data_IF_429905408128
#
_entry.id   IF_429905408128
#
_cell.length_a   1.000
_cell.length_b   1.000
_cell.length_c   1.000
_cell.angle_alpha   90.00
_cell.angle_beta   90.00
_cell.angle_gamma   90.00
#
_symmetry.space_group_name_H-M   'P 1'
#
loop_
_entity.id
_entity.type
_entity.pdbx_description
1 polymer ?
#
# COMPACT_ATOMS: atom_id res chain seq x y z
N UNK A 1 35.51 1.83 -5.09
CA UNK A 1 34.18 1.30 -4.14
C UNK A 1 33.71 2.32 -3.34
N UNK A 2 33.60 3.48 -4.01
CA UNK A 2 33.62 4.94 -3.25
C UNK A 2 32.06 5.51 -3.53
N UNK A 3 31.54 4.85 -4.64
CA UNK A 3 30.32 6.09 -5.27
C UNK A 3 28.89 5.29 -5.43
N UNK A 4 28.59 4.81 -4.71
CA UNK A 4 27.64 3.82 -4.18
C UNK A 4 26.79 4.33 -3.22
N UNK A 5 27.55 5.55 -2.26
CA UNK A 5 26.53 5.95 -1.40
C UNK A 5 25.74 7.10 -1.69
N UNK A 6 24.42 7.24 -2.12
CA UNK A 6 23.55 8.08 -2.10
C UNK A 6 22.70 8.29 -3.44
N UNK A 7 22.64 6.69 -4.42
CA UNK A 7 21.96 6.38 -5.49
C UNK A 7 20.72 6.43 -4.98
N UNK A 8 20.09 5.65 -3.68
CA UNK A 8 19.00 5.20 -3.41
C UNK A 8 18.83 5.75 -2.20
N UNK A 9 17.41 6.08 -2.30
CA UNK A 9 16.51 6.32 -0.62
C UNK A 9 15.02 5.36 -0.22
N UNK A 10 14.84 5.23 0.64
CA UNK A 10 13.24 4.88 1.05
C UNK A 10 13.05 6.18 1.56
N UNK A 11 11.31 6.18 1.73
CA UNK A 11 10.75 7.29 2.12
C UNK A 11 9.30 6.82 2.76
N UNK A 12 8.97 7.52 3.81
CA UNK A 12 7.32 7.06 4.49
C UNK A 12 7.17 8.48 5.04
N UNK A 13 5.83 8.63 5.28
CA UNK A 13 5.25 9.99 5.55
C UNK A 13 4.40 9.80 7.02
N UNK A 14 4.30 10.88 7.65
CA UNK A 14 3.77 11.23 8.83
C UNK A 14 2.72 11.93 9.49
N UNK A 15 2.08 12.07 9.27
CA UNK A 15 0.55 13.17 9.72
C UNK A 15 0.24 13.52 10.57
N UNK A 16 0.16 12.08 11.40
CA UNK A 16 -0.63 12.27 12.89
C UNK A 16 0.51 11.53 13.77
N UNK A 17 0.73 11.80 15.20
CA UNK A 17 1.62 11.09 16.05
C UNK A 17 1.22 9.24 16.44
N UNK A 18 -0.07 9.26 15.87
CA UNK A 18 -0.51 7.89 16.35
C UNK A 18 0.08 6.63 15.69
N UNK A 19 1.21 7.33 14.47
CA UNK A 19 1.89 6.32 13.71
C UNK A 19 3.19 6.34 14.24
N UNK A 20 3.60 6.88 15.35
CA UNK A 20 4.67 7.64 15.60
C UNK A 20 5.30 6.50 16.02
N UNK A 21 5.06 5.59 16.74
CA UNK A 21 5.72 3.98 16.85
C UNK A 21 6.06 3.46 15.90
N UNK A 22 5.05 3.10 14.57
CA UNK A 22 4.99 2.72 13.78
C UNK A 22 6.55 2.85 12.80
N UNK A 23 6.73 4.47 12.25
CA UNK A 23 7.46 4.89 12.02
C UNK A 23 8.85 5.00 12.29
N UNK A 24 8.97 4.94 13.77
CA UNK A 24 10.22 4.66 14.55
C UNK A 24 10.84 3.83 14.68
N UNK A 25 9.65 2.22 14.54
CA UNK A 25 10.06 0.85 14.29
C UNK A 25 10.63 0.69 13.25
N UNK A 26 9.75 1.32 12.12
CA UNK A 26 10.34 1.08 10.43
C UNK A 26 12.08 1.54 10.42
N UNK A 27 12.30 3.01 10.85
CA UNK A 27 13.63 3.42 10.55
C UNK A 27 14.39 3.07 11.33
N UNK A 28 14.45 2.41 12.59
CA UNK A 28 15.23 1.53 13.42
C UNK A 28 15.28 -0.03 12.52
N UNK A 29 14.24 -0.49 12.29
CA UNK A 29 14.67 -2.00 11.69
C UNK A 29 15.20 -2.11 10.05
N UNK A 30 14.79 -0.47 9.37
CA UNK A 30 15.43 -0.51 8.13
C UNK A 30 17.32 0.06 8.31
N UNK A 31 17.55 0.42 9.23
CA UNK A 31 19.34 1.08 9.65
C UNK A 31 19.65 -0.65 10.10
N UNK A 32 18.94 -1.53 11.06
CA UNK A 32 19.63 -2.71 11.36
C UNK A 32 19.74 -3.79 9.69
N UNK A 33 18.96 -3.48 9.38
CA UNK A 33 19.24 -4.04 7.81
C UNK A 33 19.67 -3.84 6.71
N UNK A 34 19.43 -2.42 6.44
CA UNK A 34 19.99 -2.05 5.17
C UNK A 34 20.95 -0.57 5.59
N UNK A 35 21.61 -0.28 6.30
CA UNK A 35 22.10 1.07 7.16
C UNK A 35 22.70 2.25 5.97
N UNK A 36 23.04 1.47 5.36
CA UNK A 36 23.76 2.47 3.59
C UNK A 36 22.56 3.45 3.17
N UNK A 37 21.15 2.60 2.81
CA UNK A 37 20.29 3.56 2.43
C UNK A 37 18.85 4.39 3.63
N UNK A 38 19.05 5.59 3.34
CA UNK A 38 18.86 6.14 3.93
C UNK A 38 17.18 5.91 3.82
N UNK A 39 16.75 6.62 5.64
CA UNK A 39 14.98 6.93 4.97
C UNK A 39 14.97 8.31 5.00
N UNK A 40 13.98 8.59 4.26
CA UNK A 40 13.52 9.98 3.86
C UNK A 40 12.12 9.89 4.86
N UNK A 41 11.96 10.57 6.09
CA UNK A 41 10.84 10.68 6.99
C UNK A 41 9.98 12.16 6.30
N UNK A 42 9.35 11.87 5.28
CA UNK A 42 8.52 13.40 5.07
C UNK A 42 7.39 13.29 6.24
N UNK A 43 7.07 14.66 6.47
CA UNK A 43 5.93 15.08 8.04
C UNK A 43 5.66 16.24 7.46
N UNK A 44 4.01 16.43 8.12
CA UNK A 44 3.44 17.68 7.75
C UNK A 44 3.69 18.90 9.24
N UNK A 45 4.19 19.48 9.25
CA UNK A 45 4.47 20.50 10.21
C UNK A 45 3.24 21.10 11.06
N UNK A 46 2.07 21.11 10.21
CA UNK A 46 0.89 21.71 10.43
C UNK A 46 -0.27 20.95 11.53
N UNK A 47 0.55 19.49 11.42
CA UNK A 47 -0.67 18.47 12.04
C UNK A 47 0.41 17.58 13.46
N UNK A 48 1.79 17.69 12.48
CA UNK A 48 2.55 16.89 13.89
C UNK A 48 3.05 17.48 14.68
N UNK A 49 2.82 17.12 16.06
CA UNK A 49 3.04 18.00 17.20
C UNK A 49 4.45 17.88 16.98
N UNK A 50 5.36 18.61 17.83
CA UNK A 50 6.73 19.60 17.79
C UNK A 50 7.28 18.14 18.48
N UNK A 51 6.91 17.62 19.70
CA UNK A 51 7.94 16.35 20.18
C UNK A 51 7.57 14.87 19.33
N UNK A 52 6.86 15.09 18.72
CA UNK A 52 6.87 13.68 17.14
C UNK A 52 7.92 14.29 16.53
N UNK A 53 8.60 15.23 16.32
CA UNK A 53 9.72 15.95 15.20
C UNK A 53 10.79 15.77 15.91
N UNK A 54 10.60 15.80 17.39
CA UNK A 54 11.65 15.91 18.19
C UNK A 54 11.90 14.46 18.39
N UNK A 55 11.51 13.30 18.74
CA UNK A 55 11.58 11.90 18.50
C UNK A 55 12.17 11.43 17.50
N UNK A 56 11.66 11.99 16.10
CA UNK A 56 12.35 11.37 14.34
C UNK A 56 14.29 12.05 14.59
N UNK A 57 14.16 13.74 15.51
CA UNK A 57 15.42 13.86 14.86
C UNK A 57 16.31 13.11 16.37
N UNK A 58 15.55 12.58 17.68
CA UNK A 58 16.64 12.17 18.32
C UNK A 58 17.02 10.46 17.75
N UNK A 59 16.13 9.94 17.23
CA UNK A 59 16.29 8.82 16.95
C UNK A 59 17.74 8.48 15.64
N UNK A 60 17.22 10.10 14.62
CA UNK A 60 18.17 10.05 13.95
C UNK A 60 20.24 10.37 13.89
N UNK A 61 19.93 10.16 15.33
CA UNK A 61 21.82 9.87 16.07
C UNK A 61 22.17 8.30 15.73
N UNK A 62 20.96 8.00 16.07
CA UNK A 62 21.15 6.23 15.73
C UNK A 62 21.03 5.44 14.47
N UNK A 63 19.91 6.15 13.75
CA UNK A 63 19.15 5.21 12.69
C UNK A 63 19.59 6.01 11.37
N UNK A 64 19.79 5.80 9.81
CA UNK A 64 19.87 6.81 8.83
C UNK A 64 18.80 7.41 8.66
N UNK A 65 18.47 8.93 9.11
CA UNK A 65 16.84 9.28 8.77
C UNK A 65 17.35 10.47 8.22
N UNK A 66 16.51 11.24 7.48
CA UNK A 66 16.05 12.68 6.19
C UNK A 66 15.17 12.97 6.71
N UNK A 67 14.95 14.37 7.40
CA UNK A 67 13.44 14.85 7.53
C UNK A 67 13.48 15.61 6.96
N UNK A 68 12.37 15.85 5.94
CA UNK A 68 11.92 16.40 5.33
C UNK A 68 10.60 17.50 4.98
N UNK A 69 10.00 18.13 5.60
CA UNK A 69 8.71 18.82 6.05
C UNK A 69 8.07 18.87 4.66
N UNK A 70 6.72 18.30 4.72
CA UNK A 70 5.71 18.61 2.93
C UNK A 70 4.82 19.26 3.68
N UNK A 71 3.88 19.97 2.49
CA UNK A 71 2.55 20.55 2.98
C UNK A 71 1.15 19.88 2.65
N UNK A 72 0.85 20.08 3.40
CA UNK A 72 -0.62 19.07 3.43
C UNK A 72 -1.31 19.04 2.53
N UNK A 73 -1.66 18.26 1.97
CA UNK A 73 -2.36 18.38 0.54
C UNK A 73 -3.97 17.15 1.01
N UNK A 74 -5.19 18.46 0.58
CA UNK A 74 -6.35 17.84 0.97
C UNK A 74 -7.25 17.98 0.13
N UNK A 75 -8.30 17.10 -0.29
CA UNK A 75 -9.12 17.92 -1.38
C UNK A 75 -9.87 19.14 -0.90
N UNK A 76 -10.48 20.42 -1.32
CA UNK A 76 -11.69 21.43 -0.66
C UNK A 76 -12.44 21.25 -0.55
N UNK A 77 -12.56 21.62 0.90
CA UNK A 77 -14.35 21.00 1.46
C UNK A 77 -15.23 21.67 0.69
N UNK A 78 -16.14 20.84 0.13
CA UNK A 78 -17.22 21.69 -0.98
C UNK A 78 -18.84 20.88 -0.39
N UNK A 79 -18.66 20.15 0.63
CA UNK A 79 -20.09 19.78 1.61
C UNK A 79 -20.26 18.44 0.94
N UNK A 80 -19.69 18.08 0.14
CA UNK A 80 -20.04 16.31 -0.65
C UNK A 80 -19.39 15.07 0.49
N UNK A 81 -20.19 14.13 0.59
CA UNK A 81 -19.37 12.92 1.98
C UNK A 81 -18.14 12.72 0.87
N UNK A 82 -17.38 11.38 1.58
CA UNK A 82 -16.74 10.90 1.65
C UNK A 82 -16.59 9.39 1.39
N UNK A 83 -16.36 8.91 0.09
CA UNK A 83 -16.34 7.33 0.00
C UNK A 83 -15.25 6.64 1.13
N UNK A 84 -14.42 7.30 1.35
CA UNK A 84 -13.65 6.54 1.78
C UNK A 84 -14.01 5.37 3.23
N UNK A 85 -13.06 4.29 3.02
CA UNK A 85 -13.69 3.01 4.12
C UNK A 85 -13.10 3.11 5.42
N UNK A 86 -12.09 4.58 5.93
CA UNK A 86 -11.98 4.54 7.10
C UNK A 86 -11.58 6.50 7.07
N UNK A 87 -11.75 7.03 8.19
CA UNK A 87 -11.72 8.68 8.55
C UNK A 87 -10.20 8.59 8.31
N UNK A 88 -9.54 7.71 9.15
CA UNK A 88 -8.35 8.04 8.66
C UNK A 88 -7.48 7.81 7.29
N UNK A 89 -8.17 7.66 6.27
CA UNK A 89 -7.56 7.97 5.08
C UNK A 89 -7.26 9.53 4.42
N UNK A 90 -8.64 10.23 5.34
CA UNK A 90 -8.66 11.72 5.05
C UNK A 90 -7.12 12.22 4.60
N UNK A 91 -5.83 12.06 5.57
CA UNK A 91 -5.05 12.36 4.84
C UNK A 91 -3.90 12.05 4.11
N UNK A 92 -4.56 10.68 3.30
CA UNK A 92 -3.92 9.66 2.31
C UNK A 92 -3.05 10.74 1.48
N UNK A 93 -3.57 11.79 0.59
CA UNK A 93 -3.39 12.43 -0.53
C UNK A 93 -1.73 13.21 0.13
N UNK A 94 -1.88 13.69 1.00
CA UNK A 94 -0.14 13.64 1.34
C UNK A 94 0.34 12.57 0.60
N UNK A 95 0.49 11.72 0.84
CA UNK A 95 1.04 10.84 0.40
C UNK A 95 2.16 11.10 -1.06
N UNK A 96 1.23 12.07 -2.28
CA UNK A 96 1.49 12.31 -3.57
C UNK A 96 2.44 13.24 -3.18
N UNK A 97 2.97 14.00 -1.94
CA UNK A 97 3.97 14.74 -2.19
C UNK A 97 5.40 14.18 -2.50
N UNK A 98 5.43 13.00 -2.20
CA UNK A 98 6.71 11.84 -2.30
C UNK A 98 7.15 12.00 -3.84
N UNK A 99 6.50 12.49 -4.88
CA UNK A 99 6.81 12.97 -6.26
C UNK A 99 7.73 14.15 -6.17
N UNK A 100 7.43 15.03 -5.12
CA UNK A 100 7.94 16.05 -5.20
C UNK A 100 9.74 16.16 -4.98
N UNK A 101 10.06 15.00 -4.30
CA UNK A 101 11.24 14.63 -3.37
C UNK A 101 12.22 15.13 -4.64
N UNK A 102 11.92 14.69 -5.95
CA UNK A 102 13.41 15.52 -6.98
C UNK A 102 13.60 16.33 -6.79
N UNK A 103 12.98 17.75 -5.87
CA UNK A 103 13.34 19.00 -5.61
C UNK A 103 14.46 18.74 -4.70
N UNK A 104 14.56 18.09 -3.22
CA UNK A 104 15.28 17.79 -2.75
C UNK A 104 16.73 18.41 -2.82
N UNK A 105 17.35 19.31 -1.76
CA UNK A 105 18.99 19.15 -2.41
C UNK A 105 19.73 18.33 -2.36
N UNK A 106 19.18 17.30 -1.29
CA UNK A 106 20.14 15.65 -1.63
C UNK A 106 19.02 15.38 -2.68
N UNK A 107 19.99 14.83 -3.80
CA UNK A 107 19.26 13.45 -4.80
C UNK A 107 19.52 12.60 -5.11
N UNK A 108 18.75 11.69 -5.59
CA UNK A 108 18.61 10.63 -5.51
C UNK A 108 18.25 10.00 -7.05
N UNK A 109 18.49 9.23 -7.29
CA UNK A 109 18.06 7.99 -8.76
C UNK A 109 16.58 7.55 -8.58
N UNK A 110 16.76 6.72 -7.34
CA UNK A 110 15.31 5.86 -7.25
C UNK A 110 15.35 6.33 -5.66
N UNK A 111 13.48 6.26 -5.59
CA UNK A 111 13.31 6.07 -4.14
C UNK A 111 12.12 5.23 -4.10
N UNK A 112 12.18 4.26 -2.84
CA UNK A 112 11.22 3.50 -2.66
C UNK A 112 10.43 3.77 -1.71
N UNK A 113 8.92 4.19 -1.56
CA UNK A 113 8.03 4.30 -0.50
C UNK A 113 7.67 3.11 0.31
N UNK A 114 7.74 3.71 1.45
CA UNK A 114 7.03 2.45 2.42
C UNK A 114 6.30 3.00 3.18
N UNK A 115 5.15 2.37 3.68
CA UNK A 115 3.68 2.94 4.25
C UNK A 115 4.58 3.23 6.03
N UNK A 116 4.04 3.78 7.37
CA UNK A 116 4.57 4.18 8.09
C UNK A 116 4.59 2.95 9.32
N UNK A 117 3.57 1.75 8.82
CA UNK A 117 2.88 0.78 9.22
C UNK A 117 3.58 -0.88 8.54
N UNK A 118 4.81 -0.76 8.24
CA UNK A 118 5.65 -1.23 8.02
C UNK A 118 6.78 -1.71 8.88
N UNK A 119 7.46 -2.66 8.59
CA UNK A 119 8.62 -3.11 9.77
C UNK A 119 9.64 -3.98 8.95
N UNK A 120 10.74 -3.86 9.00
CA UNK A 120 11.77 -4.86 8.09
C UNK A 120 12.63 -5.84 8.68
N UNK A 121 12.68 -7.16 8.13
CA UNK A 121 13.04 -8.30 8.94
C UNK A 121 13.93 -9.22 8.14
N UNK A 122 14.51 -8.04 7.02
CA UNK A 122 15.47 -8.62 5.98
C UNK A 122 16.20 -7.64 5.54
N UNK A 123 17.42 -7.18 4.49
CA UNK A 123 17.69 -6.61 3.60
C UNK A 123 16.77 -6.35 2.56
N UNK A 124 16.05 -5.32 2.29
CA UNK A 124 15.22 -5.75 1.38
C UNK A 124 15.70 -4.42 -0.52
N UNK A 125 16.73 -4.02 0.06
CA UNK A 125 17.61 -2.86 -1.35
C UNK A 125 18.00 -4.33 -2.42
N UNK A 126 18.16 -5.33 -2.23
CA UNK A 126 18.85 -5.90 -3.31
C UNK A 126 17.87 -6.94 -3.92
N UNK A 127 16.21 -6.78 -3.69
CA UNK A 127 15.00 -6.87 -4.38
C UNK A 127 14.44 -5.65 -5.06
N UNK A 128 14.75 -4.50 -4.40
CA UNK A 128 13.93 -3.42 -5.45
C UNK A 128 15.10 -2.82 -5.74
N UNK A 129 16.33 -2.43 -5.49
CA UNK A 129 16.98 -1.34 -6.30
C UNK A 129 17.70 -2.17 -7.32
N UNK A 130 17.51 -3.28 -8.02
CA UNK A 130 18.30 -4.33 -8.82
C UNK A 130 18.40 -3.51 -10.34
N UNK A 131 19.19 -3.85 -10.84
CA UNK A 131 19.57 -3.46 -12.29
C UNK A 131 18.29 -3.61 -13.19
N UNK A 132 17.50 -4.95 -13.03
CA UNK A 132 15.88 -4.92 -13.97
C UNK A 132 15.51 -4.35 -13.52
N UNK A 133 14.59 -3.63 -11.97
CA UNK A 133 13.90 -3.09 -12.02
C UNK A 133 14.43 -1.04 -12.42
N UNK A 134 15.48 -1.07 -12.10
CA UNK A 134 16.15 0.40 -13.00
C UNK A 134 15.86 0.48 -14.41
N UNK A 135 16.14 -0.83 -15.33
CA UNK A 135 16.13 -0.84 -16.80
C UNK A 135 14.11 -0.83 -17.14
N UNK A 136 13.54 -1.24 -16.15
CA UNK A 136 11.84 -1.07 -16.42
C UNK A 136 11.47 0.83 -16.31
N UNK A 137 12.20 1.12 -15.01
CA UNK A 137 11.82 2.76 -14.52
C UNK A 137 12.38 3.42 -15.92
N UNK A 138 13.61 3.29 -16.04
CA UNK A 138 13.76 4.17 -17.10
C UNK A 138 13.54 3.71 -18.39
N UNK A 139 12.63 2.51 -18.65
CA UNK A 139 12.14 2.65 -20.18
C UNK A 139 10.69 3.43 -20.47
N UNK A 140 10.64 3.37 -22.20
CA UNK A 140 9.29 4.53 -22.56
C UNK A 140 9.13 5.81 -22.14
N UNK A 141 8.68 6.26 -21.39
CA UNK A 141 9.00 7.75 -21.16
C UNK A 141 9.15 8.14 -19.61
N UNK A 142 9.44 6.83 -19.09
CA UNK A 142 10.31 6.71 -17.77
C UNK A 142 9.54 7.30 -16.44
N UNK A 143 7.82 7.53 -16.80
CA UNK A 143 6.59 7.80 -15.64
C UNK A 143 5.77 6.46 -15.84
N UNK A 144 6.98 5.71 -14.63
CA UNK A 144 6.48 4.30 -14.53
C UNK A 144 7.07 4.21 -12.99
N UNK A 145 5.95 3.08 -11.95
CA UNK A 145 6.44 2.69 -10.98
C UNK A 145 6.24 1.03 -10.88
N UNK A 146 7.18 0.94 -9.36
CA UNK A 146 6.74 -1.09 -9.71
C UNK A 146 6.56 -1.08 -7.93
N UNK A 147 5.44 -2.03 -8.05
CA UNK A 147 4.82 -2.05 -6.66
C UNK A 147 4.49 -3.89 -6.63
N UNK A 148 3.76 -4.29 -5.14
CA UNK A 148 3.76 -5.44 -5.30
C UNK A 148 1.55 -5.49 -5.61
N UNK A 149 1.34 -6.29 -6.16
CA UNK A 149 -0.07 -6.43 -6.27
C UNK A 149 -0.89 -6.74 -5.26
N UNK A 150 -2.29 -6.17 -5.06
CA UNK A 150 -2.88 -5.91 -3.99
C UNK A 150 -3.39 -7.50 -4.29
N UNK A 151 -3.96 -8.12 -3.02
CA UNK A 151 -4.49 -9.00 -2.16
C UNK A 151 -6.33 -8.83 -1.93
N UNK A 152 -6.66 -9.65 -3.43
CA UNK A 152 -8.21 -9.30 -3.75
C UNK A 152 -8.93 -10.91 -2.69
N UNK A 153 -8.29 -11.82 -2.23
CA UNK A 153 -9.00 -12.69 -1.70
C UNK A 153 -10.26 -12.93 -1.03
N UNK A 154 -10.43 -11.87 -0.08
CA UNK A 154 -11.31 -11.63 0.84
C UNK A 154 -11.83 -13.06 2.28
N UNK A 155 -10.87 -13.70 2.22
CA UNK A 155 -11.10 -15.48 2.56
C UNK A 155 -11.78 -14.81 4.02
N UNK A 156 -12.26 -14.01 4.96
CA UNK A 156 -12.98 -13.27 5.93
C UNK A 156 -14.08 -13.10 5.54
N UNK A 157 -14.07 -13.10 4.29
CA UNK A 157 -16.27 -12.89 3.72
C UNK A 157 -16.47 -11.42 4.44
N UNK A 158 -15.59 -10.46 3.62
CA UNK A 158 -16.16 -9.25 4.57
C UNK A 158 -16.82 -8.62 3.25
N UNK A 159 -18.17 -7.86 4.17
CA UNK A 159 -19.41 -7.46 3.11
C UNK A 159 -18.75 -6.40 2.32
N UNK A 160 -17.81 -5.28 2.74
CA UNK A 160 -17.98 -4.57 2.03
C UNK A 160 -16.98 -4.93 0.69
N UNK A 161 -16.18 -6.02 0.73
CA UNK A 161 -15.61 -6.36 -0.53
C UNK A 161 -16.64 -6.43 -1.67
N UNK A 162 -15.67 -5.83 -3.14
CA UNK A 162 -16.32 -6.51 -4.51
C UNK A 162 -16.53 -7.89 -4.73
N UNK A 163 -17.62 -8.13 -5.04
CA UNK A 163 -17.88 -9.74 -5.89
C UNK A 163 -16.63 -10.21 -6.36
N UNK A 164 -16.18 -9.55 -6.99
CA UNK A 164 -14.92 -9.78 -7.89
C UNK A 164 -13.30 -10.08 -7.09
N UNK A 165 -13.43 -9.86 -6.06
CA UNK A 165 -12.96 -10.02 -4.57
C UNK A 165 -12.94 -11.23 -3.98
N UNK A 166 -11.91 -12.58 -4.86
CA UNK A 166 -11.71 -13.47 -4.52
C UNK A 166 -10.51 -14.15 -4.99
N UNK A 167 -10.41 -15.97 -4.18
CA UNK A 167 -9.11 -16.21 -4.57
C UNK A 167 -8.37 -16.60 -5.85
N UNK A 168 -9.94 -16.38 -7.01
CA UNK A 168 -9.39 -16.88 -8.53
C UNK A 168 -8.79 -15.46 -9.24
N UNK A 169 -9.24 -14.27 -8.72
CA UNK A 169 -8.89 -12.75 -9.33
C UNK A 169 -7.74 -12.63 -8.56
N UNK A 170 -6.98 -13.47 -7.54
CA UNK A 170 -5.79 -12.48 -6.83
C UNK A 170 -4.70 -12.77 -7.48
N UNK A 171 -3.60 -12.24 -7.47
CA UNK A 171 -2.89 -12.05 -8.49
C UNK A 171 -1.50 -13.50 -7.26
N UNK A 172 -1.99 -13.25 -6.25
CA UNK A 172 -1.16 -14.20 -5.32
C UNK A 172 -1.27 -15.58 -4.88
N UNK A 173 -3.01 -15.82 -5.10
CA UNK A 173 -3.01 -17.22 -4.74
C UNK A 173 -2.65 -17.95 -5.96
N UNK A 174 -2.39 -17.07 -7.33
CA UNK A 174 -1.88 -17.91 -8.67
C UNK A 174 -0.04 -18.52 -8.33
N UNK A 175 0.37 -17.45 -7.81
CA UNK A 175 1.43 -18.34 -7.36
C UNK A 175 1.77 -19.44 -7.03
N UNK A 176 3.05 -20.61 -7.32
CA UNK A 176 3.00 -21.66 -6.80
C UNK A 176 4.75 -21.45 -6.33
N UNK A 177 5.43 -20.64 -6.05
CA UNK A 177 6.52 -20.84 -5.21
C UNK A 177 6.96 -19.34 -4.76
N UNK A 178 7.88 -19.41 -3.36
CA UNK A 178 8.17 -17.79 -3.24
C UNK A 178 8.78 -17.12 -3.92
N UNK A 179 9.05 -17.51 -4.52
CA UNK A 179 10.48 -16.57 -5.86
C UNK A 179 9.34 -16.02 -6.97
N UNK A 180 8.62 -16.84 -6.77
CA UNK A 180 7.78 -16.77 -8.78
C UNK A 180 7.18 -14.99 -8.28
N UNK A 181 7.34 -14.41 -9.55
CA UNK A 181 6.78 -12.90 -9.40
C UNK A 181 5.48 -13.05 -10.08
N UNK A 182 4.58 -12.16 -9.46
CA UNK A 182 3.12 -12.26 -10.09
C UNK A 182 3.28 -11.39 -11.55
N UNK A 183 2.58 -11.95 -12.74
CA UNK A 183 2.39 -10.91 -14.05
C UNK A 183 1.25 -9.89 -13.36
N UNK A 184 1.65 -8.77 -14.09
CA UNK A 184 0.61 -7.91 -14.32
C UNK A 184 -0.47 -7.65 -15.55
N UNK A 185 -1.62 -8.31 -15.50
CA UNK A 185 -2.66 -8.46 -16.42
C UNK A 185 -3.50 -7.40 -16.43
N UNK A 186 -4.24 -6.53 -17.73
CA UNK A 186 -5.05 -6.07 -17.57
C UNK A 186 -6.63 -6.45 -17.18
N UNK A 187 -6.72 -7.72 -16.94
CA UNK A 187 -8.31 -8.51 -16.96
C UNK A 187 -7.57 -9.84 -15.95
N UNK A 188 -8.74 -9.78 -15.12
CA UNK A 188 -9.45 -9.18 -15.02
C UNK A 188 -8.76 -7.83 -14.44
N UNK A 189 -9.67 -6.56 -13.78
CA UNK A 189 -8.73 -5.53 -13.68
C UNK A 189 -7.84 -5.70 -11.93
N UNK A 190 -8.56 -6.71 -11.44
CA UNK A 190 -7.89 -6.90 -9.86
C UNK A 190 -6.22 -7.59 -10.10
N UNK A 191 -5.91 -8.13 -11.53
CA UNK A 191 -4.65 -8.45 -11.79
C UNK A 191 -3.63 -7.36 -12.14
N UNK A 192 -4.45 -5.79 -12.92
CA UNK A 192 -3.57 -4.98 -12.71
C UNK A 192 -3.62 -4.08 -11.86
N UNK A 193 -3.93 -4.13 -10.04
CA UNK A 193 -4.23 -3.08 -9.23
C UNK A 193 -3.18 -3.93 -8.21
N UNK A 194 -2.23 -2.63 -7.96
CA UNK A 194 -0.88 -2.90 -6.38
C UNK A 194 -1.67 -2.58 -5.39
N UNK A 195 -1.27 -2.77 -4.43
CA UNK A 195 -1.26 -2.15 -2.86
C UNK A 195 -0.21 -1.01 -3.06
N UNK A 196 -0.64 0.06 -2.30
CA UNK A 196 0.45 1.09 -2.76
C UNK A 196 0.74 1.47 -0.85
N UNK A 197 0.99 0.42 -0.35
CA UNK A 197 1.99 0.14 0.97
C UNK A 197 3.84 -0.07 0.31
N UNK A 198 3.53 -0.17 -0.84
CA UNK A 198 5.32 -0.24 -1.30
C UNK A 198 4.98 -0.01 -2.79
N UNK A 199 5.95 1.26 -3.23
CA UNK A 199 6.21 1.37 -4.67
C UNK A 199 7.51 2.18 -4.71
N UNK A 200 8.25 1.55 -6.04
CA UNK A 200 9.79 1.69 -6.85
C UNK A 200 9.36 2.97 -7.68
N UNK A 201 10.40 4.17 -7.39
CA UNK A 201 10.03 5.42 -8.82
C UNK A 201 11.05 5.97 -8.77
N UNK A 202 11.19 6.38 -9.96
CA UNK A 202 12.31 7.61 -10.07
C UNK A 202 12.07 8.69 -10.20
N UNK A 203 12.78 9.93 -9.05
CA UNK A 203 11.95 11.28 -9.20
C UNK A 203 12.66 12.30 -10.11
N UNK A 204 11.69 12.70 -10.52
CA UNK A 204 11.87 13.69 -11.59
C UNK A 204 10.55 14.29 -11.60
N UNK A 205 10.99 15.80 -12.09
CA UNK A 205 9.41 16.95 -12.10
C UNK A 205 8.84 16.50 -13.70
N UNK A 206 9.15 15.75 -14.41
CA UNK A 206 8.28 14.91 -15.10
C UNK A 206 7.29 14.60 -14.45
N UNK A 207 7.67 13.18 -13.94
CA UNK A 207 7.07 12.40 -13.12
C UNK A 207 5.99 13.10 -11.93
N UNK A 208 6.30 14.21 -11.42
CA UNK A 208 5.54 15.05 -10.20
C UNK A 208 4.76 15.74 -11.37
N UNK A 209 5.03 16.38 -12.05
CA UNK A 209 4.06 17.12 -13.16
C UNK A 209 3.22 15.69 -13.52
N UNK A 210 3.06 15.19 -13.92
CA UNK A 210 2.29 14.44 -14.63
C UNK A 210 1.63 13.50 -13.19
N UNK A 211 1.89 13.13 -12.18
CA UNK A 211 0.80 12.83 -11.08
C UNK A 211 0.20 13.76 -10.83
N UNK A 212 0.70 15.07 -10.62
CA UNK A 212 -0.25 16.44 -10.68
C UNK A 212 -1.51 16.46 -11.41
N UNK A 213 -0.84 16.35 -12.71
CA UNK A 213 -1.99 16.80 -13.92
C UNK A 213 -2.86 15.29 -13.42
N UNK A 214 -2.87 14.04 -13.53
CA UNK A 214 -3.34 13.03 -13.28
C UNK A 214 -4.30 13.24 -11.89
N UNK A 215 -3.90 13.94 -11.48
CA UNK A 215 -4.84 14.24 -9.82
C UNK A 215 -5.92 15.30 -9.92
N UNK A 216 -5.64 16.56 -10.86
CA UNK A 216 -6.22 17.66 -11.57
C UNK A 216 -7.86 17.09 -12.30
N UNK A 217 -6.74 15.87 -13.06
CA UNK A 217 -8.17 15.50 -14.73
C UNK A 217 -8.91 14.63 -13.86
N UNK A 218 -8.91 13.60 -12.66
CA UNK A 218 -9.83 12.76 -12.10
C UNK A 218 -10.82 13.94 -11.75
N UNK A 219 -10.65 14.96 -10.82
CA UNK A 219 -11.26 15.98 -10.43
C UNK A 219 -11.76 15.69 -8.60
N UNK A 220 -12.21 16.07 -8.23
CA UNK A 220 -12.84 16.03 -6.82
C UNK A 220 -13.61 15.33 -6.36
N UNK A 221 -14.90 15.06 -7.25
CA UNK A 221 -15.89 14.40 -7.25
C UNK A 221 -15.67 12.81 -6.90
N UNK A 222 -14.79 12.43 -8.03
CA UNK A 222 -14.45 11.19 -7.96
C UNK A 222 -13.40 11.14 -7.31
N UNK A 223 -12.30 11.39 -6.89
CA UNK A 223 -11.39 11.27 -6.02
C UNK A 223 -12.02 11.20 -4.43
N UNK A 224 -12.64 12.07 -4.39
CA UNK A 224 -13.80 11.61 -2.72
C UNK A 224 -14.30 10.34 -2.99
N UNK A 225 -15.27 9.85 -4.33
CA UNK A 225 -15.31 8.80 -3.87
C UNK A 225 -14.58 7.54 -4.07
N UNK A 226 -13.49 6.91 -4.03
CA UNK A 226 -12.70 6.36 -4.14
C UNK A 226 -12.44 6.00 -2.35
N UNK A 227 -12.21 4.62 -2.45
CA UNK A 227 -12.77 4.03 -1.34
C UNK A 227 -11.01 3.94 -0.40
N UNK A 228 -9.98 3.46 -0.88
CA UNK A 228 -8.77 3.41 -0.70
C UNK A 228 -8.25 5.00 -1.68
N UNK A 229 -8.26 6.02 -1.12
CA UNK A 229 -7.91 7.64 -2.10
C UNK A 229 -6.45 7.35 -2.61
N UNK A 230 -5.26 6.96 -1.97
CA UNK A 230 -3.95 7.28 -2.40
C UNK A 230 -3.78 5.91 -3.33
N UNK A 231 -4.06 4.61 -3.27
CA UNK A 231 -4.35 3.31 -3.49
C UNK A 231 -5.01 3.64 -4.80
N UNK A 232 -6.36 3.86 -4.80
CA UNK A 232 -7.01 3.64 -6.21
C UNK A 232 -6.71 4.54 -7.32
N UNK A 233 -6.18 6.01 -6.57
CA UNK A 233 -5.54 6.70 -7.23
C UNK A 233 -4.43 6.53 -8.25
N UNK A 234 -3.32 5.94 -7.55
CA UNK A 234 -1.96 5.17 -8.12
C UNK A 234 -2.53 4.67 -8.99
N UNK A 235 -3.33 3.45 -8.89
CA UNK A 235 -3.69 2.30 -9.56
C UNK A 235 -3.99 2.90 -11.11
N UNK A 236 -4.98 3.94 -10.63
CA UNK A 236 -5.29 4.60 -11.97
C UNK A 236 -4.46 5.40 -12.76
N UNK A 237 -3.70 6.40 -11.82
CA UNK A 237 -2.47 6.99 -12.35
C UNK A 237 -1.39 6.41 -13.37
N UNK A 238 -0.99 5.08 -12.79
CA UNK A 238 -0.04 4.33 -13.61
C UNK A 238 -1.05 3.06 -13.84
N UNK A 239 -1.79 2.96 -14.80
CA UNK A 239 -2.50 2.09 -15.39
C UNK A 239 -1.68 1.84 -16.84
N UNK A 240 -1.39 0.68 -16.49
CA UNK A 240 -0.04 -0.03 -18.12
C UNK A 240 1.15 0.47 -17.68
N UNK A 241 1.68 1.40 -16.78
CA UNK A 241 2.78 1.91 -16.55
C UNK A 241 3.30 1.53 -15.07
N UNK A 242 3.00 0.15 -15.05
CA UNK A 242 3.73 -0.22 -13.55
C UNK A 242 3.98 -1.87 -13.71
N UNK A 243 4.95 -2.33 -12.99
CA UNK A 243 5.61 -3.74 -13.08
C UNK A 243 5.49 -4.11 -11.55
N UNK A 244 5.55 -5.63 -11.87
CA UNK A 244 5.80 -5.95 -9.99
C UNK A 244 7.18 -6.26 -9.30
N UNK A 245 7.16 -6.13 -8.23
CA UNK A 245 7.73 -6.35 -7.12
C UNK A 245 7.92 -7.54 -6.39
N UNK A 246 9.08 -8.16 -5.84
CA UNK A 246 8.65 -9.40 -4.85
C UNK A 246 7.74 -8.78 -3.93
N UNK A 247 7.01 -10.34 -3.57
CA UNK A 247 5.79 -10.16 -2.56
C UNK A 247 6.67 -9.63 -1.10
N UNK A 248 7.70 -10.52 -1.40
CA UNK A 248 8.70 -10.41 0.02
C UNK A 248 8.91 -9.12 0.55
N UNK A 249 8.62 -7.55 -0.67
CA UNK A 249 8.64 -6.40 0.01
C UNK A 249 7.89 -5.47 0.60
N UNK A 250 6.46 -6.30 0.19
CA UNK A 250 5.50 -5.26 0.84
C UNK A 250 4.25 -7.12 1.36
N UNK A 251 4.65 -7.43 2.17
CA UNK A 251 4.18 -9.00 2.41
C UNK A 251 2.89 -8.61 3.62
N UNK A 252 1.82 -8.45 3.37
CA UNK A 252 0.78 -8.35 4.44
C UNK A 252 0.62 -9.29 5.35
N UNK A 253 0.30 -9.01 6.73
CA UNK A 253 0.17 -10.03 7.60
C UNK A 253 -0.69 -11.01 7.52
N UNK A 254 -1.75 -10.98 6.88
CA UNK A 254 -3.01 -11.97 6.56
C UNK A 254 -2.33 -12.93 5.37
N UNK A 255 -1.53 -12.45 4.74
CA UNK A 255 -0.78 -13.87 3.97
C UNK A 255 -0.17 -14.79 4.49
N UNK A 256 0.02 -14.48 6.06
CA UNK A 256 0.70 -15.43 6.54
C UNK A 256 0.10 -17.15 6.58
N UNK A 257 -1.75 -16.20 6.81
CA UNK A 257 -2.59 -17.13 6.70
C UNK A 257 -3.33 -17.55 5.63
N UNK A 258 -3.81 -16.08 4.55
CA UNK A 258 -3.78 -16.73 3.34
C UNK A 258 -2.96 -17.17 2.04
N UNK A 259 -1.82 -17.17 2.04
CA UNK A 259 -1.09 -17.20 1.08
C UNK A 259 -0.09 -18.24 0.84
N UNK A 260 -0.01 -19.46 1.84
CA UNK A 260 0.66 -20.50 2.16
C UNK A 260 1.16 -21.12 0.98
N UNK A 261 0.53 -20.96 0.15
CA UNK A 261 1.42 -21.45 -1.15
C UNK A 261 2.71 -20.61 -1.83
N UNK A 262 2.74 -19.03 -0.99
CA UNK A 262 4.29 -18.93 -1.23
C UNK A 262 4.77 -17.80 -0.01
N UNK A 263 4.29 -18.10 1.07
CA UNK A 263 4.39 -17.55 2.52
C UNK A 263 5.92 -18.28 3.01
N UNK A 264 6.80 -17.83 3.77
CA UNK A 264 7.46 -18.23 4.19
C UNK A 264 8.46 -17.26 5.63
N UNK A 265 8.05 -17.22 6.60
CA UNK A 265 8.23 -16.42 7.58
C UNK A 265 9.62 -15.65 7.54
N UNK A 266 10.68 -17.07 7.46
CA UNK A 266 12.41 -16.45 6.84
C UNK A 266 12.72 -15.76 5.94
N UNK A 267 11.65 -15.72 4.73
CA UNK A 267 11.36 -14.78 3.76
C UNK A 267 11.01 -13.26 3.39
N UNK A 268 10.36 -13.16 4.52
CA UNK A 268 9.67 -11.58 4.66
C UNK A 268 11.00 -10.97 4.91
N UNK A 269 10.94 -9.97 3.64
CA UNK A 269 11.77 -8.66 3.93
C UNK A 269 11.19 -7.44 4.50
N UNK A 270 10.14 -7.01 4.14
CA UNK A 270 9.04 -6.11 4.65
C UNK A 270 7.76 -6.57 4.52
N UNK A 271 7.22 -6.39 6.39
CA UNK A 271 6.14 -6.99 6.53
C UNK A 271 4.78 -5.57 6.30
N UNK A 272 3.86 -5.71 6.11
CA UNK A 272 3.12 -4.57 6.24
C UNK A 272 2.00 -4.93 6.76
N UNK A 273 1.80 -4.42 8.10
CA UNK A 273 1.23 -4.36 8.90
C UNK A 273 -0.49 -3.57 8.91
N UNK A 274 -1.36 -4.05 7.93
CA UNK A 274 -2.11 -3.82 7.03
C UNK A 274 -3.66 -3.67 8.81
N UNK A 275 -4.66 -3.20 8.43
CA UNK A 275 -5.86 -3.10 9.37
C UNK A 275 -5.53 -2.75 10.71
N UNK A 276 -5.59 -3.44 11.93
CA UNK A 276 -5.22 -3.59 12.93
C UNK A 276 -3.22 -3.43 13.28
N UNK A 277 -2.95 -2.07 13.88
CA UNK A 277 -1.52 -2.27 14.09
C UNK A 277 -0.96 -2.28 15.40
N UNK A 278 -0.18 -3.51 15.18
CA UNK A 278 0.26 -4.24 16.25
C UNK A 278 0.56 -3.04 17.49
N UNK A 279 1.04 -1.98 17.90
CA UNK A 279 1.33 -0.85 18.50
C UNK A 279 -0.01 -0.29 19.37
N UNK A 280 -0.90 -0.64 18.43
CA UNK A 280 -2.35 -0.36 19.04
C UNK A 280 -3.24 -1.06 20.75
N UNK A 281 -2.26 -2.51 21.02
CA UNK A 281 -2.93 -3.73 21.61
C UNK A 281 -1.25 -4.32 21.47
N UNK A 282 -1.71 -4.89 23.02
CA UNK A 282 -0.54 -5.89 22.98
C UNK A 282 -1.38 -7.60 22.79
N UNK A 283 -0.04 -8.09 22.41
CA UNK A 283 -0.81 -9.65 22.31
C UNK A 283 -1.47 -10.30 23.52
N UNK A 284 -2.24 -10.73 23.53
CA UNK A 284 -3.50 -11.56 24.54
C UNK A 284 -2.39 -12.47 25.31
N UNK A 285 -2.83 -13.47 26.43
CA UNK A 285 -2.46 -13.65 27.07
C UNK A 285 -2.48 -15.59 26.09
N UNK A 286 -3.79 -15.44 25.55
CA UNK A 286 -4.15 -16.56 24.67
C UNK A 286 -3.62 -16.36 22.92
N UNK A 287 -2.83 -15.81 22.90
CA UNK A 287 -1.79 -15.35 21.54
C UNK A 287 -2.18 -14.54 20.51
N UNK A 288 -3.84 -14.39 20.81
CA UNK A 288 -4.40 -13.62 20.03
C UNK A 288 -4.33 -12.56 19.84
N UNK A 289 -3.95 -11.68 18.67
CA UNK A 289 -4.15 -10.29 18.62
C UNK A 289 -4.85 -9.61 17.14
N UNK A 290 -5.18 -8.70 16.73
CA UNK A 290 -5.60 -8.10 15.61
C UNK A 290 -7.25 -8.62 15.18
N UNK A 291 -7.53 -7.92 14.14
CA UNK A 291 -8.56 -8.61 13.66
C UNK A 291 -8.91 -10.24 13.64
N UNK A 292 -9.94 -10.46 14.10
CA UNK A 292 -10.21 -12.05 14.14
C UNK A 292 -9.21 -12.93 15.29
N UNK A 293 -8.16 -12.21 15.63
CA UNK A 293 -7.15 -12.78 16.95
C UNK A 293 -6.29 -13.55 15.58
N UNK A 294 -6.71 -13.47 14.55
CA UNK A 294 -5.51 -14.31 13.77
C UNK A 294 -3.86 -13.52 13.50
N UNK A 295 -3.70 -12.26 14.30
CA UNK A 295 -2.54 -11.89 13.99
C UNK A 295 -1.40 -11.94 14.83
N UNK A 296 -1.87 -12.72 16.35
CA UNK A 296 -0.77 -12.66 17.00
C UNK A 296 0.78 -12.76 17.11
N UNK A 297 0.54 -13.79 15.93
CA UNK A 297 2.16 -14.06 15.49
C UNK A 297 3.00 -13.12 15.22
N UNK A 298 2.59 -12.62 13.93
CA UNK A 298 3.25 -11.23 13.55
C UNK A 298 3.06 -9.81 14.59
N UNK A 299 2.03 -9.74 14.74
CA UNK A 299 2.14 -8.77 16.20
C UNK A 299 3.16 -8.99 17.57
N UNK A 300 3.34 -10.04 17.78
CA UNK A 300 5.07 -10.43 18.56
C UNK A 300 5.99 -9.96 18.15
N UNK A 301 6.35 -10.43 16.79
CA UNK A 301 7.56 -9.95 15.97
C UNK A 301 7.64 -8.34 15.99
N UNK A 302 6.56 -7.06 16.06
CA UNK A 302 6.53 -6.21 16.53
C UNK A 302 7.01 -6.32 17.42
N UNK A 303 6.18 -6.30 19.38
CA UNK A 303 6.46 -6.36 20.09
C UNK A 303 8.01 -6.47 19.97
N UNK A 304 8.29 -7.82 19.99
CA UNK A 304 9.68 -8.13 20.26
C UNK A 304 10.35 -7.25 19.79
N UNK A 305 10.60 -6.66 18.47
CA UNK A 305 11.98 -5.27 17.44
C UNK A 305 11.70 -3.95 18.80
N UNK A 306 10.38 -3.77 19.45
CA UNK A 306 9.80 -2.86 19.82
C UNK A 306 10.89 -2.62 21.42
N UNK A 307 10.86 -4.19 21.96
CA UNK A 307 11.82 -4.36 23.04
C UNK A 307 13.19 -4.06 22.98
N UNK A 308 13.39 -5.11 21.52
CA UNK A 308 14.76 -4.92 21.06
C UNK A 308 15.46 -2.86 20.84
N UNK A 309 14.41 -2.01 20.21
CA UNK A 309 15.00 -1.19 20.25
C UNK A 309 14.73 0.15 21.72
N UNK A 310 13.54 -0.11 22.23
CA UNK A 310 13.35 0.19 23.73
C UNK A 310 15.13 0.05 24.57
N UNK A 311 15.29 -1.00 24.86
CA UNK A 311 16.63 -1.61 25.93
C UNK A 311 17.51 -1.02 25.14
N UNK A 312 18.04 -0.52 23.61
CA UNK A 312 19.11 0.15 23.20
C UNK A 312 18.53 1.20 23.26
N UNK A 313 17.80 1.97 23.11
CA UNK A 313 17.59 3.74 23.65
C UNK A 313 18.02 4.09 25.24
N UNK A 314 17.36 2.93 25.79
CA UNK A 314 17.61 3.41 26.86
C UNK A 314 19.09 2.98 27.58
N UNK A 315 19.82 1.97 27.23
CA UNK A 315 21.63 1.73 27.60
C UNK A 315 21.84 3.32 26.95
N UNK A 316 21.39 4.05 25.60
CA UNK A 316 21.84 5.27 25.47
C UNK A 316 21.25 6.48 25.60
N UNK A 317 20.72 6.35 26.52
CA UNK A 317 20.56 7.18 27.87
C UNK A 317 19.51 8.39 26.86
N UNK A 318 18.19 7.50 25.70
CA UNK A 318 17.23 8.65 24.93
C UNK A 318 16.06 8.52 26.02
N UNK A 319 16.39 8.73 27.19
CA UNK A 319 14.72 8.78 27.96
C UNK A 319 13.67 9.53 27.23
N UNK A 320 13.85 10.55 26.76
CA UNK A 320 12.74 11.99 26.05
C UNK A 320 12.37 11.13 25.42
N UNK A 321 13.01 10.53 24.28
CA UNK A 321 12.64 9.87 22.91
C UNK A 321 11.71 8.86 23.64
N UNK A 322 12.23 7.65 24.47
CA UNK A 322 11.20 7.01 25.19
C UNK A 322 9.87 7.27 25.40
N UNK A 323 10.07 8.18 26.14
CA UNK A 323 9.18 8.63 26.88
C UNK A 323 7.76 9.57 26.34
N UNK A 324 8.45 10.06 24.76
CA UNK A 324 7.48 10.74 23.62
C UNK A 324 6.90 9.25 22.77
N UNK A 325 7.61 8.74 22.45
CA UNK A 325 7.06 6.86 21.70
C UNK A 325 6.29 6.52 22.51
N UNK A 326 6.65 6.44 23.91
CA UNK A 326 5.39 5.17 24.49
C UNK A 326 4.20 5.83 24.90
N UNK A 327 3.83 7.03 24.56
CA UNK A 327 2.64 7.74 24.00
C UNK A 327 1.40 7.10 23.45
N UNK A 328 2.38 6.43 22.48
CA UNK A 328 2.30 5.98 21.14
C UNK A 328 1.72 4.71 21.06
N UNK A 329 2.10 3.76 22.06
CA UNK A 329 2.16 2.24 22.01
C UNK A 329 1.45 2.15 23.20
N UNK A 330 0.47 0.75 23.05
CA UNK A 330 0.05 0.31 24.34
C UNK A 330 0.75 -0.16 25.39
N UNK A 331 0.32 0.28 26.58
CA UNK A 331 1.05 0.18 27.52
C UNK A 331 1.07 -1.43 28.40
N UNK A 332 1.64 -1.72 28.60
CA UNK A 332 2.10 -3.33 29.27
C UNK A 332 0.90 -3.85 30.19
N UNK A 333 0.12 -2.68 31.23
CA UNK A 333 -0.50 -3.09 31.89
C UNK A 333 -2.25 -2.90 31.13
N UNK A 334 -1.82 -3.22 30.29
CA UNK A 334 -3.25 -3.45 29.20
C UNK A 334 -4.50 -1.89 29.52
N UNK A 335 -4.37 -1.05 29.74
CA UNK A 335 -4.41 0.21 29.87
C UNK A 335 -4.46 0.59 28.36
N UNK A 336 -5.78 0.92 27.58
CA UNK A 336 -5.64 1.75 26.46
C UNK A 336 -5.33 2.80 26.69
N UNK A 337 -4.32 3.73 25.71
CA UNK A 337 -3.81 5.06 25.60
C UNK A 337 -5.06 5.32 25.11
N UNK A 338 -5.55 6.57 25.02
CA UNK A 338 -6.74 7.40 24.37
C UNK A 338 -6.27 7.89 23.33
N UNK A 339 -5.07 8.50 23.06
CA UNK A 339 -4.92 8.66 21.83
C UNK A 339 -4.30 7.25 20.75
N UNK A 340 -4.48 6.13 21.05
CA UNK A 340 -4.29 5.13 20.57
C UNK A 340 -6.42 4.78 20.23
N UNK A 341 -7.06 4.87 20.88
CA UNK A 341 -8.25 4.56 20.69
C UNK A 341 -8.55 5.16 19.15
N UNK A 342 -8.39 5.80 18.65
CA UNK A 342 -8.86 6.38 17.35
C UNK A 342 -8.14 5.53 15.87
N UNK A 343 -7.09 4.77 16.77
CA UNK A 343 -6.63 3.59 15.55
C UNK A 343 -6.67 2.42 15.74
N UNK A 344 -7.14 2.25 16.47
CA UNK A 344 -7.87 0.64 17.28
C UNK A 344 -9.13 0.58 16.98
N UNK A 345 -10.09 1.80 17.30
CA UNK A 345 -11.42 1.51 17.36
C UNK A 345 -11.82 1.87 15.67
N UNK A 346 -10.98 2.23 14.49
CA UNK A 346 -11.51 2.54 13.46
C UNK A 346 -11.42 1.14 12.78
N UNK A 347 -10.79 0.16 12.92
CA UNK A 347 -11.06 -1.28 12.52
C UNK A 347 -11.99 -2.33 12.67
N UNK A 348 -12.32 -2.21 14.23
CA UNK A 348 -13.37 -2.31 15.18
C UNK A 348 -14.26 -2.15 14.94
N UNK A 349 -14.94 -0.59 14.97
CA UNK A 349 -16.34 -0.14 14.35
C UNK A 349 -16.38 0.07 12.81
N UNK A 350 -15.33 -0.28 11.84
CA UNK A 350 -15.63 -0.44 10.37
C UNK A 350 -16.05 -2.44 10.67
N UNK A 351 -15.79 -3.65 11.35
CA UNK A 351 -15.88 -4.42 11.28
C UNK A 351 -17.08 -4.75 11.99
N UNK A 352 -17.61 -4.19 13.05
CA UNK A 352 -18.98 -3.79 13.40
C UNK A 352 -20.15 -3.11 12.69
N UNK A 353 -19.24 -2.67 11.74
CA UNK A 353 -20.96 -1.70 10.73
C UNK A 353 -20.98 -2.65 9.57
N UNK A 354 -20.01 -3.61 9.52
CA UNK A 354 -19.82 -4.59 8.29
C UNK A 354 -19.47 -5.73 8.93
N UNK A 355 -20.03 -6.58 9.85
CA UNK A 355 -20.28 -8.02 10.20
C UNK A 355 -20.39 -8.91 9.35
N UNK A 356 -19.29 -9.95 8.94
CA UNK A 356 -19.03 -11.12 8.05
C UNK A 356 -20.46 -11.43 8.05
N UNK A 357 -20.52 -12.25 6.53
CA UNK A 357 -21.81 -12.76 5.86
C UNK A 357 -21.56 -14.20 6.69
N UNK A 358 -22.49 -14.86 7.99
CA UNK A 358 -22.27 -15.93 8.56
C UNK A 358 -23.20 -16.64 7.39
N UNK A 359 -22.52 -17.06 6.03
CA UNK A 359 -23.56 -17.94 5.64
C UNK A 359 -22.74 -19.25 5.22
N UNK A 360 -22.86 -20.21 6.24
CA UNK A 360 -21.68 -21.54 6.13
C UNK A 360 -22.78 -22.74 7.06
N UNK A 361 -23.75 -21.92 7.63
CA UNK A 361 -24.61 -23.14 8.24
C UNK A 361 -25.64 -23.47 7.51
N UNK A 362 -25.24 -24.99 6.99
CA UNK A 362 -26.31 -25.41 6.21
C UNK A 362 -28.22 -25.58 7.03
N UNK A 363 -29.08 -24.67 6.83
CA UNK A 363 -30.30 -24.87 7.83
C UNK A 363 -30.81 -25.91 7.37
N UNK A 364 -31.36 -27.00 7.71
CA UNK A 364 -31.79 -28.41 7.55
C UNK A 364 -33.44 -27.79 8.37
N UNK A 365 -34.65 -28.01 7.46
CA UNK A 365 -35.67 -27.63 7.89
C UNK A 365 -36.56 -26.75 8.27
N UNK A 366 -37.21 -26.06 7.75
CA UNK A 366 -38.67 -25.39 8.87
C UNK A 366 -38.89 -23.93 8.60
N UNK A 367 -40.35 -23.79 7.48
CA UNK A 367 -40.65 -22.35 7.10
C UNK A 367 -40.98 -21.99 8.59
N UNK A 368 -40.75 -20.45 8.14
CA UNK A 368 -41.31 -19.08 9.02
C UNK A 368 -40.57 -17.74 8.52
N UNK A 369 -41.31 -16.76 8.07
CA UNK A 369 -40.75 -15.58 7.49
C UNK A 369 -40.65 -14.72 8.97
N UNK A 370 -38.78 -14.46 8.34
CA UNK A 370 -38.03 -14.22 9.34
C UNK A 370 -37.88 -12.58 8.31
N UNK A 371 -38.42 -11.56 9.04
CA UNK A 371 -38.22 -9.79 8.26
C UNK A 371 -36.67 -9.97 8.23
N UNK A 372 -36.09 -9.61 6.96
CA UNK A 372 -34.75 -9.11 6.95
C UNK A 372 -34.63 -7.77 7.81
N UNK A 373 -33.59 -7.50 8.02
CA UNK A 373 -33.31 -6.18 8.82
C UNK A 373 -33.01 -5.30 7.80
N UNK A 374 -34.54 -4.58 7.50
CA UNK A 374 -34.05 -3.02 6.68
C UNK A 374 -33.08 -2.32 7.00
N UNK A 375 -32.11 -1.85 6.31
CA UNK A 375 -31.00 -1.46 6.52
C UNK A 375 -31.57 0.17 6.93
N UNK A 376 -31.26 0.66 7.82
CA UNK A 376 -31.80 2.31 8.24
C UNK A 376 -31.38 2.56 6.68
N UNK A 377 -32.26 4.28 6.54
CA UNK A 377 -31.78 4.75 5.23
C UNK A 377 -30.33 5.42 5.10
N UNK A 378 -29.81 5.85 6.09
CA UNK A 378 -28.47 6.42 6.11
C UNK A 378 -27.37 4.98 5.78
N UNK A 379 -27.97 3.76 6.12
CA UNK A 379 -27.03 2.64 5.66
C UNK A 379 -27.48 1.66 4.58
N UNK A 380 -28.68 2.07 3.85
CA UNK A 380 -28.59 2.13 2.33
C UNK A 380 -27.93 3.19 1.60
N UNK A 381 -27.60 4.71 2.13
CA UNK A 381 -27.32 5.56 1.47
C UNK A 381 -25.84 5.49 1.15
N UNK A 382 -25.27 4.81 2.52
CA UNK A 382 -23.89 4.74 2.34
C UNK A 382 -23.27 3.32 1.35
N UNK A 383 -24.45 2.53 1.51
CA UNK A 383 -24.15 0.78 0.76
C UNK A 383 -24.36 1.43 -0.51
N UNK A 384 -25.34 2.39 -1.14
CA UNK A 384 -25.23 2.63 -2.15
C UNK A 384 -24.03 3.70 -2.70
N UNK A 385 -23.70 4.55 -1.91
CA UNK A 385 -22.42 5.36 -2.11
C UNK A 385 -20.58 4.35 -1.96
N UNK A 386 -21.04 3.20 -1.50
CA UNK A 386 -20.07 2.57 -1.92
C UNK A 386 -20.12 0.96 -2.94
N UNK A 387 -21.56 1.49 -3.53
CA UNK A 387 -21.39 0.58 -4.82
C UNK A 387 -21.51 -0.63 -4.46
N UNK A 388 -22.49 -1.27 -3.34
CA UNK A 388 -22.93 -2.19 -3.13
C UNK A 388 -24.80 -2.41 -3.06
N UNK A 389 -25.00 -1.55 -3.92
CA UNK A 389 -26.91 -1.39 -4.51
C UNK A 389 -26.67 -1.83 -5.96
N UNK A 390 -27.81 -2.38 -6.77
CA UNK A 390 -27.90 -3.11 -7.67
C UNK A 390 -27.42 -2.37 -9.03
N UNK A 391 -27.49 -1.38 -8.75
CA UNK A 391 -26.83 0.13 -9.36
C UNK A 391 -25.51 0.70 -9.30
N UNK A 392 -24.65 0.17 -8.01
CA UNK A 392 -23.65 0.61 -7.60
C UNK A 392 -22.36 1.14 -8.78
N UNK A 393 -21.68 1.77 -8.68
CA UNK A 393 -20.62 2.46 -9.34
C UNK A 393 -19.63 1.08 -9.55
N UNK A 394 -20.10 0.28 -10.94
CA UNK A 394 -19.15 -0.60 -11.40
C UNK A 394 -17.90 0.68 -11.98
N UNK A 395 -16.61 -0.03 -11.59
CA UNK A 395 -15.65 0.66 -12.13
C UNK A 395 -15.28 0.70 -13.07
N UNK A 396 -15.91 1.87 -14.09
CA UNK A 396 -16.24 1.44 -15.49
C UNK A 396 -14.84 1.05 -15.82
N UNK A 397 -14.87 0.55 -16.54
CA UNK A 397 -13.34 0.02 -17.74
C UNK A 397 -12.84 1.51 -18.30
N UNK A 398 -11.88 1.92 -18.35
CA UNK A 398 -11.36 2.86 -19.46
C UNK A 398 -11.72 2.49 -20.88
N UNK A 399 -12.91 4.05 -20.84
CA UNK A 399 -13.37 3.26 -22.64
C UNK A 399 -11.69 3.57 -23.44
N UNK A 400 -11.95 2.55 -24.39
CA UNK A 400 -11.05 2.74 -25.34
C UNK A 400 -12.06 3.38 -26.19
N UNK A 401 -11.34 4.20 -26.81
CA UNK A 401 -12.47 5.70 -27.37
C UNK A 401 -12.51 4.70 -29.08
N UNK A 402 -13.66 4.67 -29.25
CA UNK A 402 -14.56 4.34 -30.69
C UNK A 402 -13.77 4.58 -31.69
N UNK A 403 -12.84 4.14 -32.55
CA UNK A 403 -12.21 4.00 -33.56
C UNK A 403 -13.47 4.42 -34.48
N UNK A 404 -13.94 5.30 -34.79
CA UNK A 404 -14.16 6.11 -36.06
C UNK A 404 -14.18 5.34 -37.18
N UNK A 405 -15.72 4.53 -37.60
CA UNK A 405 -15.32 3.80 -39.17
C UNK A 405 -14.94 4.70 -40.15
N UNK A 406 -14.07 4.99 -40.69
CA UNK A 406 -13.85 5.62 -41.84
C UNK A 406 -14.63 4.42 -43.00
N UNK A 407 -15.40 5.44 -44.04
CA UNK A 407 -15.74 5.08 -45.26
C UNK A 407 -14.95 3.98 -46.13
N UNK A 408 -15.53 2.31 -46.06
CA UNK A 408 -15.12 1.06 -47.16
C UNK A 408 -15.28 1.93 -48.41
N UNK A 409 -13.82 2.38 -49.21
CA UNK A 409 -13.96 2.84 -50.44
C UNK A 409 -13.21 1.51 -51.24
N UNK A 410 -14.31 0.48 -52.11
CA UNK A 410 -14.14 -0.68 -53.30
C UNK A 410 -13.22 0.00 -54.41
N UNK A 411 -12.33 -1.04 -54.81
CA UNK A 411 -11.74 -1.18 -56.04
C UNK A 411 -10.61 -1.40 -55.83
N UNK A 412 -9.88 -2.47 -56.46
CA UNK A 412 -10.26 -3.17 -57.57
C UNK A 412 -8.86 -3.89 -58.15
N UNK A 413 -9.29 -4.95 -59.03
CA UNK A 413 -8.25 -5.84 -59.06
C UNK A 413 -6.58 -5.62 -59.99
N UNK A 414 -5.97 -6.41 -59.72
CA UNK A 414 -4.58 -6.46 -60.55
C UNK A 414 -3.34 -7.54 -59.89
N UNK A 415 -3.48 -8.91 -60.71
CA UNK A 415 -2.56 -9.56 -61.18
C UNK A 415 -1.34 -9.34 -60.89
N UNK A 416 -0.65 -10.73 -60.33
CA UNK A 416 0.72 -11.32 -60.74
C UNK A 416 2.22 -11.06 -60.00
N UNK A 417 2.95 -12.06 -60.13
CA UNK A 417 4.23 -12.22 -59.89
C UNK A 417 5.22 -12.71 -59.08
N UNK A 418 5.23 -14.04 -58.62
CA UNK A 418 6.20 -14.88 -58.60
C UNK A 418 7.58 -14.46 -58.38
N UNK A 419 8.15 -15.17 -57.53
CA UNK A 419 9.51 -15.59 -57.88
C UNK A 419 10.90 -15.02 -56.98
N UNK A 420 11.53 -16.30 -55.63
CA UNK A 420 12.95 -16.65 -55.84
C UNK A 420 13.09 -15.99 -54.80
N UNK A 421 13.88 -16.23 -54.01
CA UNK A 421 14.96 -17.70 -53.65
C UNK A 421 16.52 -17.10 -52.57
N UNK A 422 17.01 -17.96 -52.12
CA UNK A 422 17.94 -18.55 -51.46
C UNK A 422 18.38 -17.13 -50.97
N UNK A 423 19.38 -17.02 -49.81
CA UNK A 423 20.24 -18.45 -48.90
C UNK A 423 20.76 -17.85 -48.37
N UNK A 424 21.38 -18.21 -47.03
CA UNK A 424 22.57 -18.67 -46.43
C UNK A 424 23.50 -17.20 -46.04
N UNK A 425 23.74 -17.19 -45.01
CA UNK A 425 24.92 -18.09 -44.14
C UNK A 425 25.30 -17.30 -42.66
N UNK A 426 25.73 -17.90 -41.64
CA UNK A 426 26.96 -18.03 -40.76
C UNK A 426 28.22 -17.50 -41.08
N UNK A 427 28.18 -16.95 -40.20
CA UNK A 427 29.62 -16.80 -39.30
C UNK A 427 29.70 -15.41 -38.08
N UNK A 428 29.55 -15.92 -36.97
CA UNK A 428 30.87 -15.77 -35.75
C UNK A 428 31.86 -14.73 -36.28
N UNK A 429 32.15 -13.62 -35.30
CA UNK A 429 33.54 -13.70 -34.11
C UNK A 429 32.78 -13.01 -33.52
#
# INVERSE_FOLDING_TARGET
MADQQGKDAYVTLLTRPSYLAGAILLAYTLNKHSPNTPLIITYTPETLPEASVNAFKAEAKHSNIVLHPVEHLRLPEDGTESGMVAERFIDTWTKLRVFDLWDMPQKFERICWLDADMMIFSNPSPLIFNKQNDAYLQGGDAMRTMAVHTCVCNLDHDSWAPAEWNPENCAMAKLTAPDQLAEVRPEPYTLSNFNSGTFLYRPSKALAQFVLQKFQDIGNTRLRAMKFPDQDFLNEAFDGRWSTLSWKTNALKTWRYWHTNIWVDDQVAVLHYIVDKPWAARVKEDGTAGYLGKDGETHRWWWDEYANWSSEREKQGEKELLDIVGKYAAREDGQENEEMRAIGGGAQDFAKKWPANKEGEAKEGGGGGANEPKLTEEAQEQADAFGQGPNGPVLRKPMLGERGHGPVVRGGRGLGGRRGGEGWSVMQD
#
